data_IF_866891420048
#
_entry.id   IF_866891420048
#
_cell.length_a   1.000
_cell.length_b   1.000
_cell.length_c   1.000
_cell.angle_alpha   90.00
_cell.angle_beta   90.00
_cell.angle_gamma   90.00
#
_symmetry.space_group_name_H-M   'P 1'
#
loop_
_entity.id
_entity.type
_entity.pdbx_description
1 polymer ?
#
# COMPACT_ATOMS: atom_id res chain seq x y z
N UNK A 1 13.50 -8.20 -26.50
CA UNK A 1 13.00 -7.75 -24.97
C UNK A 1 13.25 -8.30 -23.75
N UNK A 2 13.87 -9.62 -24.24
CA UNK A 2 14.54 -10.74 -23.32
C UNK A 2 15.63 -10.22 -22.76
N UNK A 3 16.82 -9.29 -23.28
CA UNK A 3 17.47 -8.70 -22.54
C UNK A 3 17.86 -8.01 -21.49
N UNK A 4 16.32 -7.33 -21.93
CA UNK A 4 15.57 -6.12 -20.95
C UNK A 4 15.27 -6.94 -19.32
N UNK A 5 14.59 -8.03 -19.95
CA UNK A 5 13.85 -8.87 -18.99
C UNK A 5 14.73 -9.47 -18.01
N UNK A 6 15.90 -9.98 -18.24
CA UNK A 6 17.19 -10.57 -17.52
C UNK A 6 18.44 -9.68 -16.97
N UNK A 7 17.71 -8.41 -17.42
CA UNK A 7 18.49 -7.57 -16.55
C UNK A 7 18.06 -7.05 -15.68
N UNK A 8 16.52 -6.68 -15.88
CA UNK A 8 16.03 -6.10 -14.36
C UNK A 8 16.25 -7.27 -13.61
N UNK A 9 15.82 -8.77 -14.22
CA UNK A 9 15.75 -9.92 -13.25
C UNK A 9 16.90 -10.14 -12.07
N UNK A 10 18.26 -9.82 -13.42
CA UNK A 10 19.40 -9.94 -12.21
C UNK A 10 20.00 -8.96 -11.46
N UNK A 11 19.19 -7.80 -11.25
CA UNK A 11 19.30 -6.22 -10.44
C UNK A 11 18.05 -5.54 -9.85
N UNK A 12 17.43 -6.74 -9.02
CA UNK A 12 16.07 -6.54 -8.32
C UNK A 12 16.34 -4.88 -7.95
N UNK A 13 17.21 -4.40 -7.12
CA UNK A 13 16.74 -3.45 -6.88
C UNK A 13 17.33 -2.29 -7.96
N UNK A 14 18.06 -1.85 -9.14
CA UNK A 14 17.90 -1.33 -9.93
C UNK A 14 16.29 -1.55 -10.64
N UNK A 15 15.69 -2.17 -11.17
CA UNK A 15 14.36 -2.20 -11.11
C UNK A 15 13.34 -1.78 -10.39
N UNK A 16 13.34 -1.57 -8.99
CA UNK A 16 12.77 -1.12 -7.93
C UNK A 16 13.04 0.81 -7.86
N UNK A 17 14.50 0.54 -8.12
CA UNK A 17 14.85 2.25 -8.40
C UNK A 17 14.52 2.85 -9.54
N UNK A 18 13.96 2.10 -10.96
CA UNK A 18 13.83 2.27 -11.80
C UNK A 18 11.89 2.83 -11.80
N UNK A 19 11.33 2.07 -11.15
CA UNK A 19 10.21 2.03 -10.71
C UNK A 19 9.49 3.08 -10.14
N UNK A 20 10.47 3.21 -9.44
CA UNK A 20 10.44 4.76 -8.63
C UNK A 20 10.64 6.11 -9.43
N UNK A 21 11.74 6.17 -10.15
CA UNK A 21 12.18 7.04 -10.38
C UNK A 21 11.38 7.43 -11.73
N UNK A 22 10.49 6.57 -12.92
CA UNK A 22 9.58 6.60 -13.93
C UNK A 22 8.36 7.05 -13.08
N UNK A 23 7.64 6.55 -12.26
CA UNK A 23 7.17 6.77 -11.72
C UNK A 23 6.82 8.19 -10.50
N UNK A 24 7.74 8.38 -10.19
CA UNK A 24 8.03 9.97 -9.69
C UNK A 24 7.25 11.00 -10.30
N UNK A 25 8.26 11.03 -11.83
CA UNK A 25 8.35 11.87 -13.00
C UNK A 25 6.94 11.40 -13.93
N UNK A 26 6.12 9.82 -13.57
CA UNK A 26 4.69 10.40 -14.35
C UNK A 26 3.38 10.86 -13.81
N UNK A 27 4.46 10.82 -12.24
CA UNK A 27 3.28 11.55 -11.00
C UNK A 27 3.05 13.03 -10.59
N UNK A 28 3.95 13.59 -11.70
CA UNK A 28 4.38 15.22 -11.74
C UNK A 28 3.61 15.76 -12.61
N UNK A 29 3.48 14.84 -13.90
CA UNK A 29 2.70 15.26 -15.12
C UNK A 29 1.44 15.85 -14.45
N UNK A 30 1.10 16.80 -14.79
CA UNK A 30 -0.24 17.72 -14.76
C UNK A 30 -0.93 17.65 -16.24
N UNK A 31 -2.16 16.57 -16.36
CA UNK A 31 -3.10 16.67 -17.18
C UNK A 31 -4.41 17.66 -17.07
N UNK A 32 -4.56 18.91 -17.50
CA UNK A 32 -6.07 19.85 -17.30
C UNK A 32 -5.95 20.09 -15.57
N UNK A 33 -4.88 20.73 -14.91
CA UNK A 33 -5.14 20.60 -13.61
C UNK A 33 -4.85 19.67 -12.68
N UNK A 34 -5.08 18.46 -13.12
CA UNK A 34 -4.96 16.97 -12.40
C UNK A 34 -3.80 16.60 -12.31
N UNK A 35 -3.02 16.32 -11.40
CA UNK A 35 -1.66 15.47 -11.00
C UNK A 35 -1.96 14.21 -10.41
N UNK A 36 -2.06 12.78 -11.17
CA UNK A 36 -1.48 11.64 -10.51
C UNK A 36 -0.96 11.54 -9.02
N UNK A 37 -0.03 12.16 -8.72
CA UNK A 37 0.86 12.07 -7.94
C UNK A 37 2.02 11.14 -7.73
N UNK A 38 2.85 11.46 -7.04
CA UNK A 38 4.30 10.82 -6.98
C UNK A 38 3.99 8.66 -6.42
N UNK A 39 2.92 8.73 -5.89
CA UNK A 39 2.91 7.25 -5.13
C UNK A 39 2.31 6.65 -6.29
N UNK A 40 1.00 7.15 -6.84
CA UNK A 40 0.21 6.40 -7.81
C UNK A 40 1.21 6.38 -8.99
N UNK A 41 2.06 7.39 -9.40
CA UNK A 41 2.89 7.23 -10.53
C UNK A 41 3.66 6.45 -10.42
N UNK A 42 4.46 5.95 -9.17
CA UNK A 42 5.45 4.90 -8.81
C UNK A 42 4.38 3.89 -8.72
N UNK A 43 3.13 3.13 -8.12
CA UNK A 43 2.11 1.90 -8.62
C UNK A 43 2.17 1.65 -10.13
N UNK A 44 1.65 2.72 -11.01
CA UNK A 44 1.63 2.17 -12.54
C UNK A 44 2.92 2.22 -13.15
N UNK A 45 4.74 3.03 -12.85
CA UNK A 45 5.73 2.34 -13.68
C UNK A 45 5.86 0.78 -12.63
N UNK A 46 5.88 1.21 -11.35
CA UNK A 46 5.72 -0.90 -10.84
C UNK A 46 5.22 -1.90 -11.61
N UNK A 47 4.00 -1.19 -11.70
CA UNK A 47 3.07 -2.60 -12.81
C UNK A 47 3.62 -2.96 -13.95
N UNK A 48 3.87 -1.84 -14.65
CA UNK A 48 4.46 -1.91 -15.93
C UNK A 48 6.01 -2.86 -15.65
N UNK A 49 7.03 -2.13 -15.34
CA UNK A 49 7.71 -3.33 -14.89
C UNK A 49 7.59 -4.40 -14.29
N UNK A 50 6.61 -4.92 -13.82
CA UNK A 50 6.26 -6.23 -13.71
C UNK A 50 6.23 -7.21 -14.44
N UNK A 51 4.93 -6.43 -15.32
CA UNK A 51 4.88 -6.79 -16.59
C UNK A 51 5.59 -7.64 -17.90
N UNK A 52 7.03 -6.78 -17.61
CA UNK A 52 8.43 -7.25 -18.21
C UNK A 52 9.37 -7.93 -17.82
N UNK A 53 9.39 -8.04 -16.45
CA UNK A 53 10.15 -8.86 -15.89
C UNK A 53 9.42 -9.54 -14.55
N UNK A 54 9.92 -11.00 -14.16
CA UNK A 54 9.59 -11.26 -12.62
C UNK A 54 10.86 -10.67 -11.94
N UNK A 55 10.32 -9.72 -11.05
CA UNK A 55 11.55 -8.76 -10.17
C UNK A 55 11.43 -9.30 -8.92
N UNK A 56 11.68 -10.56 -8.18
CA UNK A 56 12.24 -11.21 -6.73
C UNK A 56 12.94 -10.42 -5.39
N UNK A 57 12.01 -9.75 -5.04
CA UNK A 57 12.43 -8.62 -4.33
C UNK A 57 12.27 -9.34 -2.74
N UNK A 58 13.49 -9.62 -1.96
CA UNK A 58 13.34 -10.60 -0.93
C UNK A 58 12.55 -10.09 0.16
N UNK A 59 11.82 -10.86 1.17
CA UNK A 59 11.13 -10.11 1.90
C UNK A 59 11.62 -8.79 2.81
N UNK A 60 12.85 -9.71 3.46
CA UNK A 60 13.74 -8.95 4.16
C UNK A 60 14.01 -6.75 3.59
N UNK A 61 14.27 -6.85 2.46
CA UNK A 61 14.09 -5.77 1.71
C UNK A 61 12.44 -5.29 1.62
N UNK A 62 11.34 -5.68 1.61
CA UNK A 62 9.81 -5.50 1.54
C UNK A 62 9.98 -4.61 2.98
N UNK A 63 9.96 -5.70 4.25
CA UNK A 63 9.72 -5.25 5.53
C UNK A 63 10.88 -4.06 5.52
N UNK A 64 11.84 -3.87 4.94
CA UNK A 64 12.48 -2.82 5.45
C UNK A 64 12.61 -1.41 5.05
N UNK A 65 11.64 -1.64 3.55
CA UNK A 65 11.39 -0.45 2.91
C UNK A 65 10.02 -0.32 3.64
N UNK A 66 9.24 -1.09 4.20
CA UNK A 66 7.83 -0.95 4.94
C UNK A 66 8.36 0.08 6.31
N UNK A 67 8.81 -0.76 6.69
CA UNK A 67 9.47 0.18 8.19
C UNK A 67 9.98 1.25 7.49
N UNK A 68 10.67 1.73 6.94
CA UNK A 68 11.18 3.32 6.37
C UNK A 68 10.12 4.03 5.89
N UNK A 69 9.07 3.89 5.36
CA UNK A 69 8.22 4.44 5.25
C UNK A 69 7.07 4.37 6.10
N UNK A 70 6.67 3.84 7.22
CA UNK A 70 6.47 4.04 8.20
C UNK A 70 7.06 4.95 9.33
N UNK A 71 7.96 4.74 9.17
CA UNK A 71 9.03 5.90 9.85
C UNK A 71 8.76 7.55 9.08
N UNK A 72 8.76 7.64 7.96
CA UNK A 72 8.84 8.44 6.88
C UNK A 72 6.80 9.17 7.48
N UNK A 73 6.30 8.38 7.45
CA UNK A 73 5.03 9.18 8.28
C UNK A 73 4.98 9.35 9.08
N UNK A 74 5.25 8.69 9.91
CA UNK A 74 5.35 8.65 11.76
C UNK A 74 6.34 10.55 11.95
N UNK A 75 7.66 10.54 11.29
CA UNK A 75 7.97 11.95 11.38
C UNK A 75 7.52 12.51 10.27
N UNK A 76 7.01 12.95 9.70
CA UNK A 76 5.82 13.80 8.76
C UNK A 76 5.07 14.34 9.46
N UNK A 77 3.75 13.32 10.26
CA UNK A 77 2.78 13.64 11.00
C UNK A 77 2.94 14.07 12.51
N UNK A 78 4.03 13.50 13.02
CA UNK A 78 4.47 13.11 14.85
C UNK A 78 3.93 14.54 14.80
N UNK A 79 4.52 15.91 14.62
CA UNK A 79 5.02 17.29 14.71
C UNK A 79 3.02 17.61 15.03
N UNK A 80 2.55 17.66 13.68
CA UNK A 80 1.39 17.97 13.73
C UNK A 80 0.18 17.45 14.83
N UNK A 81 0.30 15.79 14.55
CA UNK A 81 -0.44 14.97 16.09
C UNK A 81 0.02 15.78 17.02
N UNK A 82 0.94 15.92 17.82
CA UNK A 82 0.97 16.33 18.65
C UNK A 82 0.50 17.88 19.14
N UNK A 83 0.24 18.91 17.72
CA UNK A 83 0.04 19.80 17.84
C UNK A 83 -1.66 19.94 18.09
N UNK A 84 -2.41 19.37 17.42
CA UNK A 84 -3.66 18.70 16.97
C UNK A 84 -4.41 18.59 18.54
N UNK A 85 -3.17 17.53 19.38
CA UNK A 85 -3.42 16.78 20.81
C UNK A 85 -3.72 18.04 22.21
N UNK A 86 -3.06 18.92 21.25
CA UNK A 86 -2.80 20.29 22.83
C UNK A 86 -4.12 20.86 22.37
N UNK A 87 -4.48 20.92 21.36
CA UNK A 87 -5.78 22.61 21.05
C UNK A 87 -6.74 21.63 20.98
N UNK A 88 -7.03 20.86 20.48
CA UNK A 88 -8.52 19.65 20.29
C UNK A 88 -8.77 18.17 20.72
N UNK A 89 -7.46 17.80 21.09
CA UNK A 89 -6.95 16.50 21.27
C UNK A 89 -7.99 15.67 21.50
N UNK A 90 -9.10 15.68 22.66
CA UNK A 90 -10.65 14.84 23.00
C UNK A 90 -10.82 14.59 21.86
N UNK A 91 -12.00 15.76 20.92
CA UNK A 91 -12.44 15.82 19.65
C UNK A 91 -11.76 15.10 18.88
N UNK A 92 -10.52 15.06 18.31
CA UNK A 92 -10.06 14.64 17.82
C UNK A 92 -9.80 12.95 17.88
N UNK A 93 -9.45 12.80 18.65
CA UNK A 93 -9.50 11.35 19.20
C UNK A 93 -10.60 10.57 18.84
N UNK A 94 -12.10 11.03 19.60
CA UNK A 94 -13.57 10.52 19.35
C UNK A 94 -13.81 10.06 18.14
N UNK A 95 -13.55 11.56 16.72
CA UNK A 95 -13.51 11.71 15.64
C UNK A 95 -13.00 10.01 15.22
N UNK A 96 -11.77 10.14 15.41
CA UNK A 96 -10.61 9.38 14.71
C UNK A 96 -11.48 7.29 15.13
N UNK A 97 -11.47 7.77 16.12
CA UNK A 97 -12.09 6.25 16.97
C UNK A 97 -13.63 5.72 16.38
N UNK A 98 -14.33 6.56 16.31
CA UNK A 98 -15.35 6.49 15.77
C UNK A 98 -15.12 6.29 14.34
N UNK A 99 -14.66 7.31 13.70
CA UNK A 99 -14.11 6.56 12.01
C UNK A 99 -13.68 5.58 11.60
N UNK A 100 -12.60 5.41 12.60
CA UNK A 100 -12.27 3.99 12.45
C UNK A 100 -12.54 2.73 12.83
N UNK A 101 -13.38 2.97 14.32
CA UNK A 101 -14.31 1.89 14.24
C UNK A 101 -16.01 1.28 13.06
N UNK A 102 -15.96 2.46 12.72
CA UNK A 102 -17.59 2.62 11.66
C UNK A 102 -16.79 1.86 10.22
N UNK A 103 -15.67 2.06 10.38
CA UNK A 103 -14.71 2.00 9.02
C UNK A 103 -14.63 0.43 8.54
N UNK A 104 -13.96 -0.31 9.94
CA UNK A 104 -13.81 -1.67 10.35
C UNK A 104 -14.72 -2.16 10.41
N UNK A 105 -16.33 -1.78 11.25
CA UNK A 105 -17.30 -2.59 11.02
C UNK A 105 -17.99 -2.96 9.98
N UNK A 106 -17.74 -1.87 8.98
CA UNK A 106 -18.21 -1.93 7.65
C UNK A 106 -17.52 -2.92 6.74
N UNK A 107 -16.30 -2.89 6.78
CA UNK A 107 -15.69 -3.50 6.24
C UNK A 107 -15.59 -4.79 6.29
N UNK A 108 -15.72 -5.26 7.66
CA UNK A 108 -16.15 -6.64 8.38
C UNK A 108 -17.47 -7.13 8.15
N UNK A 109 -18.35 -6.20 8.15
CA UNK A 109 -19.89 -7.09 7.90
C UNK A 109 -19.65 -6.82 6.09
N UNK A 110 -19.78 -6.10 5.14
CA UNK A 110 -19.32 -5.68 4.18
C UNK A 110 -18.45 -7.30 3.39
N UNK A 111 -17.89 -7.56 3.95
CA UNK A 111 -16.76 -9.14 3.39
C UNK A 111 -17.60 -10.62 3.95
N UNK A 112 -18.18 -10.68 5.41
CA UNK A 112 -19.31 -11.15 5.78
C UNK A 112 -19.95 -11.70 5.07
N UNK A 113 -20.79 -10.53 4.55
CA UNK A 113 -22.12 -10.84 3.73
C UNK A 113 -22.16 -11.61 2.22
N UNK A 114 -20.44 -10.23 1.67
CA UNK A 114 -20.27 -10.90 0.05
C UNK A 114 -18.99 -12.17 0.10
N UNK A 115 -18.82 -12.86 1.21
CA UNK A 115 -17.84 -14.09 1.40
C UNK A 115 -16.54 -13.56 0.81
N UNK A 116 -16.04 -12.55 0.92
CA UNK A 116 -14.82 -11.98 0.49
C UNK A 116 -13.92 -12.71 1.54
N UNK A 117 -12.44 -13.11 1.16
CA UNK A 117 -11.44 -13.68 1.62
C UNK A 117 -10.58 -12.27 2.52
N UNK A 118 -9.77 -12.05 3.35
CA UNK A 118 -9.10 -11.81 4.42
C UNK A 118 -8.43 -10.28 3.36
N UNK A 119 -7.35 -10.97 2.28
CA UNK A 119 -6.89 -10.21 1.20
C UNK A 119 -7.98 -8.76 0.81
N UNK A 120 -9.02 -9.21 0.11
CA UNK A 120 -10.02 -8.60 -0.16
C UNK A 120 -10.58 -7.41 0.50
N UNK A 121 -11.07 -8.25 2.13
CA UNK A 121 -11.47 -7.74 3.52
C UNK A 121 -10.52 -6.15 3.91
N UNK A 122 -9.00 -6.29 3.88
CA UNK A 122 -7.97 -6.02 4.08
C UNK A 122 -7.94 -4.56 3.14
N UNK A 123 -8.06 -4.90 1.94
CA UNK A 123 -7.88 -3.79 0.74
C UNK A 123 -8.98 -2.86 0.87
N UNK A 124 -10.14 -4.02 0.99
CA UNK A 124 -11.68 -2.74 0.85
C UNK A 124 -11.30 -1.63 2.11
N UNK A 125 -10.78 -2.06 3.23
CA UNK A 125 -10.35 -1.11 4.30
C UNK A 125 -9.70 -0.40 4.03
N UNK A 126 -8.59 -0.26 3.40
CA UNK A 126 -7.10 0.71 3.02
C UNK A 126 -7.48 1.51 2.28
N UNK A 127 -8.74 1.19 1.20
CA UNK A 127 -9.09 1.73 0.44
C UNK A 127 -9.98 2.61 0.49
N UNK A 128 -10.99 2.25 0.75
CA UNK A 128 -12.26 3.17 1.37
C UNK A 128 -12.14 4.18 2.18
N UNK A 129 -10.66 3.80 3.21
CA UNK A 129 -10.54 5.36 4.05
C UNK A 129 -9.16 6.35 3.51
N UNK A 130 -8.85 5.96 2.56
CA UNK A 130 -7.46 6.22 1.55
C UNK A 130 -6.40 6.24 2.30
N UNK A 131 -5.88 4.72 3.12
CA UNK A 131 -4.82 4.15 4.09
C UNK A 131 -4.15 3.71 3.69
N UNK A 132 -2.98 3.75 2.64
CA UNK A 132 -2.07 2.93 2.30
C UNK A 132 -1.15 2.15 3.38
N UNK A 133 -1.08 2.96 4.31
CA UNK A 133 -0.31 2.34 5.51
C UNK A 133 -1.25 1.25 6.18
N UNK A 134 -2.40 0.86 6.02
CA UNK A 134 -3.01 -0.11 6.45
C UNK A 134 -3.30 -1.01 5.63
N UNK A 135 -2.57 -1.00 4.17
CA UNK A 135 -2.39 -2.01 3.07
C UNK A 135 -0.48 -2.53 3.48
N UNK A 136 -0.02 -2.01 3.82
CA UNK A 136 1.12 -2.66 4.03
C UNK A 136 1.41 -3.85 5.03
N UNK A 137 0.46 -2.93 6.47
CA UNK A 137 0.14 -4.04 7.52
C UNK A 137 -0.84 -5.07 7.71
N UNK A 138 -1.59 -5.24 6.58
CA UNK A 138 -2.50 -6.19 6.18
C UNK A 138 -1.49 -7.25 5.39
N UNK A 139 -0.92 -6.83 4.62
CA UNK A 139 -0.03 -7.44 3.63
C UNK A 139 1.07 -8.14 4.82
N UNK A 140 2.19 -7.61 5.48
CA UNK A 140 2.69 -8.12 6.70
C UNK A 140 2.12 -9.08 7.58
N UNK A 141 0.96 -9.35 8.09
CA UNK A 141 -0.36 -9.82 8.79
C UNK A 141 -0.60 -10.59 8.19
N UNK A 142 -0.56 -10.97 6.76
CA UNK A 142 -1.11 -12.24 6.20
C UNK A 142 0.44 -13.13 5.87
N UNK A 143 1.57 -12.30 5.98
CA UNK A 143 2.67 -12.89 5.60
C UNK A 143 3.24 -13.78 6.15
N UNK A 144 2.67 -13.48 7.63
CA UNK A 144 2.76 -14.48 9.64
C UNK A 144 1.45 -14.97 9.60
N UNK A 145 0.49 -15.26 8.72
CA UNK A 145 -0.38 -16.51 9.08
C UNK A 145 0.25 -17.85 8.95
N UNK A 146 -0.19 -18.75 9.47
CA UNK A 146 0.24 -20.02 8.85
C UNK A 146 -0.62 -20.53 8.16
N UNK A 147 -0.36 -20.20 7.00
CA UNK A 147 -1.20 -20.61 5.89
C UNK A 147 -0.75 -20.95 4.83
N UNK A 148 -0.61 -21.99 3.91
CA UNK A 148 0.39 -22.13 2.80
C UNK A 148 0.56 -20.88 2.01
N UNK A 149 1.71 -20.87 1.38
CA UNK A 149 2.04 -19.78 0.93
C UNK A 149 1.60 -19.42 -0.27
N UNK A 150 0.92 -20.01 -1.69
CA UNK A 150 -0.06 -19.84 -2.21
C UNK A 150 -0.98 -19.34 -1.60
N UNK A 151 -1.57 -19.55 -0.90
CA UNK A 151 -2.91 -18.75 0.12
C UNK A 151 -2.26 -16.95 0.59
N UNK A 152 -1.26 -16.99 1.11
CA UNK A 152 -0.39 -16.00 1.60
C UNK A 152 -0.57 -15.12 0.00
N UNK A 153 0.08 -15.34 -0.72
CA UNK A 153 0.44 -14.47 -2.10
C UNK A 153 -0.83 -14.57 -2.78
N UNK A 154 -2.10 -15.45 -2.51
CA UNK A 154 -3.39 -14.84 -3.57
C UNK A 154 -3.62 -13.57 -2.08
N UNK A 155 -3.92 -13.45 -1.34
CA UNK A 155 -4.52 -13.04 -0.29
C UNK A 155 -3.93 -11.18 -0.58
N UNK A 156 -2.53 -11.52 -0.57
CA UNK A 156 -1.57 -10.69 -0.46
C UNK A 156 -2.15 -9.38 -2.42
N UNK A 157 -2.24 -10.59 -3.12
CA UNK A 157 -2.62 -9.60 -4.30
C UNK A 157 -4.29 -9.07 -4.39
N UNK A 158 -5.39 -9.84 -3.52
CA UNK A 158 -6.07 -9.41 -2.81
C UNK A 158 -6.69 -7.89 -2.57
N UNK A 159 -5.71 -7.69 -1.66
CA UNK A 159 -5.09 -6.53 -1.12
C UNK A 159 -5.04 -5.36 -1.84
N UNK A 160 -3.96 -5.59 -2.61
CA UNK A 160 -3.66 -4.48 -3.67
C UNK A 160 -4.51 -4.38 -4.71
N UNK A 161 -5.40 -5.47 -4.86
CA UNK A 161 -6.42 -5.02 -6.13
C UNK A 161 -7.68 -4.59 -4.98
N UNK A 162 -7.71 -4.67 -4.44
CA UNK A 162 -9.16 -4.30 -3.40
C UNK A 162 -8.86 -2.89 -2.90
N UNK A 163 -7.72 -2.27 -2.44
CA UNK A 163 -7.29 -1.36 -2.54
C UNK A 163 -7.20 -0.05 -3.88
N UNK A 164 -7.01 -0.34 -4.82
CA UNK A 164 -6.81 0.19 -5.96
C UNK A 164 -8.49 0.43 -6.90
N UNK A 165 -9.42 0.14 -6.13
CA UNK A 165 -10.44 0.33 -6.48
C UNK A 165 -11.54 0.57 -5.62
N UNK A 166 -11.38 0.43 -4.40
CA UNK A 166 -12.03 1.32 -3.41
C UNK A 166 -11.25 2.52 -3.07
#
# INVERSE_FOLDING_TARGET
MEWLSDFLESYPELAVFLAISIGYMLGEVKIGGFSFGPVTGSLVAGILIGQIAEVPVSAMAKSFLFLLFLFGIGYSVGPQFMQAMKRDGLRAVLLASVCTTTGLLVAYTASRILGLDPGYSAGMLSGGLTQSAAMGTATEAINNLAIPLEEQQRYVAHVGVADAVC
#
